data_IF_525837506258
#
_entry.id   IF_525837506258
#
_cell.length_a   1.000
_cell.length_b   1.000
_cell.length_c   1.000
_cell.angle_alpha   90.00
_cell.angle_beta   90.00
_cell.angle_gamma   90.00
#
_symmetry.space_group_name_H-M   'P 1'
#
loop_
_entity.id
_entity.type
_entity.pdbx_description
1 polymer ?
#
# COMPACT_ATOMS: atom_id res chain seq x y z
N UNK A 1 -57.17 31.83 1.34
CA UNK A 1 -55.62 31.43 1.30
C UNK A 1 -54.90 32.07 1.66
N UNK A 2 -54.40 32.53 3.08
CA UNK A 2 -52.92 33.09 3.09
C UNK A 2 -52.34 32.43 2.91
N UNK A 3 -51.12 32.99 2.13
CA UNK A 3 -49.31 32.38 2.50
C UNK A 3 -48.37 32.92 3.61
N UNK A 4 -48.53 31.96 4.09
CA UNK A 4 -47.33 32.19 5.72
C UNK A 4 -45.75 32.49 4.72
N UNK A 5 -45.05 33.52 4.90
CA UNK A 5 -43.88 33.47 4.53
C UNK A 5 -43.09 32.87 6.09
N UNK A 6 -42.31 31.73 5.74
CA UNK A 6 -41.04 31.21 6.19
C UNK A 6 -40.29 31.86 6.19
N UNK A 7 -39.66 33.03 7.73
CA UNK A 7 -38.76 33.66 7.66
C UNK A 7 -37.73 33.25 8.14
N UNK A 8 -36.63 32.81 7.89
CA UNK A 8 -35.64 31.92 8.48
C UNK A 8 -34.61 32.98 9.40
N UNK A 9 -34.08 31.95 10.64
CA UNK A 9 -33.49 33.56 11.20
C UNK A 9 -31.94 33.21 10.95
N UNK A 10 -31.23 34.16 11.38
CA UNK A 10 -29.80 34.56 10.96
C UNK A 10 -28.95 33.55 11.58
N UNK A 11 -29.17 32.52 12.78
CA UNK A 11 -28.66 31.84 13.29
C UNK A 11 -28.81 30.64 12.08
N UNK A 12 -30.15 30.53 11.63
CA UNK A 12 -30.38 29.07 11.02
C UNK A 12 -29.37 29.29 9.89
N UNK A 13 -29.20 30.36 9.26
CA UNK A 13 -28.47 30.50 7.75
C UNK A 13 -27.00 30.19 7.88
N UNK A 14 -26.25 30.28 9.50
CA UNK A 14 -24.64 30.77 9.72
C UNK A 14 -24.80 28.94 9.33
N UNK A 15 -25.70 28.40 10.66
CA UNK A 15 -25.39 26.56 10.63
C UNK A 15 -25.02 25.86 8.98
N UNK A 16 -26.22 26.30 8.51
CA UNK A 16 -26.27 25.65 7.13
C UNK A 16 -24.82 25.62 6.66
N UNK A 17 -24.33 26.90 6.53
CA UNK A 17 -22.97 27.24 5.89
C UNK A 17 -22.01 26.90 6.32
N UNK A 18 -21.94 26.33 7.60
CA UNK A 18 -20.80 25.81 8.45
C UNK A 18 -20.31 24.40 7.69
N UNK A 19 -22.13 23.87 7.91
CA UNK A 19 -22.10 22.13 7.57
C UNK A 19 -21.62 22.25 6.28
N UNK A 20 -22.27 23.36 4.96
CA UNK A 20 -21.72 22.66 4.33
C UNK A 20 -20.00 22.97 3.42
N UNK A 21 -19.40 23.93 4.53
CA UNK A 21 -17.99 24.15 4.61
C UNK A 21 -17.10 22.79 4.98
N UNK A 22 -17.36 22.21 6.11
CA UNK A 22 -17.20 21.30 6.48
C UNK A 22 -17.49 19.65 5.69
N UNK A 23 -18.73 19.44 4.82
CA UNK A 23 -18.58 18.75 4.34
C UNK A 23 -17.64 19.31 2.81
N UNK A 24 -17.89 20.37 1.95
CA UNK A 24 -17.04 20.48 1.33
C UNK A 24 -15.45 20.33 1.56
N UNK A 25 -15.17 20.81 2.79
CA UNK A 25 -13.45 20.34 3.14
C UNK A 25 -13.21 18.77 3.26
N UNK A 26 -14.30 17.93 3.46
CA UNK A 26 -14.45 16.51 3.59
C UNK A 26 -14.51 16.14 2.11
N UNK A 27 -14.61 16.14 1.41
CA UNK A 27 -14.56 15.78 -0.14
C UNK A 27 -13.56 16.04 -0.67
N UNK A 28 -13.18 17.39 -0.25
CA UNK A 28 -11.56 18.08 -1.51
C UNK A 28 -10.62 17.11 -0.70
N UNK A 29 -10.54 16.79 0.86
CA UNK A 29 -9.76 15.68 1.61
C UNK A 29 -9.75 14.56 1.31
N UNK A 30 -10.46 13.64 0.94
CA UNK A 30 -10.78 12.78 0.05
C UNK A 30 -10.40 12.42 -1.14
N UNK A 31 -10.75 13.28 -1.96
CA UNK A 31 -10.08 13.55 -3.53
C UNK A 31 -8.34 14.11 -3.18
N UNK A 32 -7.92 14.39 -2.63
CA UNK A 32 -6.54 14.52 -2.43
C UNK A 32 -5.82 13.36 -1.87
N UNK A 33 -6.24 12.31 -0.87
CA UNK A 33 -5.74 11.33 -0.85
C UNK A 33 -5.97 9.95 -1.79
N UNK A 34 -6.46 10.37 -2.56
CA UNK A 34 -6.97 9.30 -3.73
C UNK A 34 -5.46 9.19 -5.24
N UNK A 35 -4.94 10.56 -5.15
CA UNK A 35 -4.60 11.10 -6.09
C UNK A 35 -3.23 10.77 -6.55
N UNK A 36 -2.42 10.86 -5.39
CA UNK A 36 -0.75 10.83 -5.62
C UNK A 36 0.06 9.81 -4.92
N UNK A 37 -0.28 8.51 -5.09
CA UNK A 37 0.68 7.49 -4.34
C UNK A 37 2.40 7.35 -5.02
N UNK A 38 3.10 8.42 -4.29
CA UNK A 38 4.09 8.40 -4.78
C UNK A 38 5.04 7.25 -5.35
N UNK A 39 5.99 6.80 -5.60
CA UNK A 39 6.87 5.74 -6.08
C UNK A 39 7.13 5.66 -4.20
N UNK A 40 7.32 4.56 -4.35
CA UNK A 40 8.38 4.30 -3.30
C UNK A 40 9.87 5.15 -3.63
N UNK A 41 10.51 5.09 -2.03
CA UNK A 41 11.87 5.65 -1.76
C UNK A 41 12.90 5.31 -3.09
N UNK A 42 13.59 5.71 -3.39
CA UNK A 42 14.66 4.88 -4.50
C UNK A 42 15.54 4.88 -4.09
N UNK A 43 15.97 3.67 -2.67
CA UNK A 43 16.90 3.09 -1.60
C UNK A 43 18.33 2.86 -2.45
N UNK A 44 18.12 2.84 -3.55
CA UNK A 44 19.32 2.25 -4.50
C UNK A 44 19.21 0.68 -4.53
N UNK A 45 20.23 -0.18 -5.50
CA UNK A 45 20.30 -1.13 -5.72
C UNK A 45 20.62 -2.04 -4.72
N UNK A 46 20.01 -3.65 -4.05
CA UNK A 46 20.78 -4.05 -3.15
C UNK A 46 19.93 -3.94 -1.62
N UNK A 47 19.23 -2.39 -1.49
CA UNK A 47 18.83 -2.54 -0.20
C UNK A 47 17.30 -2.18 -0.10
N UNK A 48 17.09 -2.30 1.06
CA UNK A 48 16.01 -2.76 1.52
C UNK A 48 14.94 -1.10 0.93
N UNK A 49 13.77 -1.65 0.73
CA UNK A 49 13.08 -1.00 0.05
C UNK A 49 11.82 -0.75 0.46
N UNK A 50 11.33 -2.01 1.12
CA UNK A 50 10.16 -1.83 1.85
C UNK A 50 10.05 -3.12 2.64
N UNK A 51 9.35 -3.50 3.61
CA UNK A 51 8.98 -4.84 4.48
C UNK A 51 6.84 -4.61 5.01
N UNK A 52 7.32 -6.30 4.86
CA UNK A 52 5.68 -6.58 5.45
C UNK A 52 5.87 -7.20 6.42
N UNK A 53 4.48 -7.27 7.20
CA UNK A 53 4.17 -7.57 8.85
C UNK A 53 2.88 -8.27 8.04
N UNK A 54 3.19 -9.37 8.52
CA UNK A 54 2.17 -10.70 8.91
C UNK A 54 1.50 -10.40 10.49
N UNK A 55 0.09 -10.44 10.43
CA UNK A 55 -0.62 -10.61 11.94
C UNK A 55 -2.14 -10.93 11.78
N UNK A 56 -2.50 -11.62 12.30
CA UNK A 56 -3.88 -12.26 12.70
C UNK A 56 -4.77 -11.30 13.22
N UNK A 57 -4.53 -10.28 13.99
CA UNK A 57 -5.41 -9.23 13.97
C UNK A 57 -4.63 -7.99 13.40
N UNK A 58 -5.45 -7.21 12.63
CA UNK A 58 -4.76 -5.77 11.79
C UNK A 58 -5.13 -4.69 12.65
N UNK A 59 -6.19 -4.82 13.47
CA UNK A 59 -6.67 -3.64 14.21
C UNK A 59 -5.38 -3.87 15.46
N UNK A 60 -5.57 -4.75 16.73
CA UNK A 60 -4.13 -4.66 17.40
C UNK A 60 -2.96 -4.55 16.61
N UNK A 61 -2.35 -4.98 15.85
CA UNK A 61 -1.11 -4.18 15.69
C UNK A 61 -1.28 -3.45 15.11
N UNK A 62 -2.49 -2.85 14.73
CA UNK A 62 -1.96 -1.23 14.30
C UNK A 62 -1.56 -0.21 15.37
N UNK A 63 -2.80 -0.48 16.11
CA UNK A 63 -2.64 -0.14 17.62
C UNK A 63 -1.05 -0.06 18.07
N UNK A 64 -0.45 -1.33 18.50
CA UNK A 64 0.76 -1.63 18.94
C UNK A 64 1.47 -0.96 18.22
N UNK A 65 1.84 -1.00 16.99
CA UNK A 65 2.83 -0.26 16.52
C UNK A 65 2.80 1.11 16.18
N UNK A 66 1.68 1.86 15.85
CA UNK A 66 1.09 3.10 16.07
C UNK A 66 1.76 3.53 17.64
N UNK A 67 1.38 3.19 18.47
CA UNK A 67 1.98 3.20 19.73
C UNK A 67 3.11 3.06 20.23
N UNK A 68 3.80 2.15 19.50
CA UNK A 68 5.12 1.82 20.04
C UNK A 68 6.39 3.04 19.14
N UNK A 69 6.00 2.70 17.55
CA UNK A 69 6.68 4.10 16.63
C UNK A 69 6.66 5.12 16.63
N UNK A 70 4.87 4.90 16.52
CA UNK A 70 4.50 6.71 15.99
C UNK A 70 4.15 6.41 14.42
N UNK A 71 3.83 5.53 14.26
CA UNK A 71 3.44 4.99 12.87
C UNK A 71 2.26 5.11 12.69
N UNK A 72 1.67 5.63 11.04
CA UNK A 72 0.56 5.87 10.51
C UNK A 72 0.30 4.53 9.48
N UNK A 73 -1.42 4.20 9.39
CA UNK A 73 -1.38 3.43 8.45
C UNK A 73 -2.87 3.88 7.41
N UNK A 74 -2.71 3.65 6.42
CA UNK A 74 -3.46 4.15 5.73
C UNK A 74 -3.79 2.94 4.55
N UNK A 75 -5.57 3.00 3.91
CA UNK A 75 -6.04 1.82 3.30
C UNK A 75 -4.95 1.80 2.33
N UNK A 76 -4.78 -0.06 1.68
CA UNK A 76 -4.69 -0.21 0.48
C UNK A 76 -5.90 -0.58 -0.29
N UNK A 77 -5.93 -0.10 -1.62
CA UNK A 77 -7.00 0.29 -2.53
C UNK A 77 -7.48 -1.62 -2.46
N UNK A 78 -8.36 -2.15 -2.71
CA UNK A 78 -8.58 -3.61 -2.76
C UNK A 78 -8.32 -4.24 -1.99
N UNK A 79 -8.04 -4.26 -0.60
CA UNK A 79 -7.88 -4.92 0.07
C UNK A 79 -8.25 -4.30 1.91
N UNK A 80 -9.18 -4.94 2.57
CA UNK A 80 -9.59 -4.50 4.17
C UNK A 80 -8.59 -5.34 5.21
N UNK A 81 -7.65 -6.25 4.37
CA UNK A 81 -6.74 -7.22 5.09
C UNK A 81 -5.48 -6.69 5.27
N UNK A 82 -5.65 -5.52 4.38
CA UNK A 82 -3.94 -4.98 4.53
C UNK A 82 -4.15 -3.40 4.65
N UNK A 83 -2.78 -2.58 5.19
CA UNK A 83 -2.68 -1.12 5.09
C UNK A 83 -1.29 -0.84 5.07
N UNK A 84 -1.25 0.24 4.00
CA UNK A 84 0.53 0.82 4.09
C UNK A 84 0.67 1.15 5.89
N UNK A 85 2.26 1.15 6.01
CA UNK A 85 2.62 1.62 7.22
C UNK A 85 3.60 3.24 6.58
N UNK A 86 3.13 3.67 7.26
CA UNK A 86 4.34 5.22 7.18
C UNK A 86 4.60 5.80 8.31
N UNK A 87 6.15 6.46 8.49
CA UNK A 87 6.26 6.90 9.12
C UNK A 87 7.30 7.94 8.96
N UNK A 88 6.56 9.09 9.64
CA UNK A 88 7.50 10.53 9.46
C UNK A 88 6.64 11.23 8.26
N UNK A 89 5.19 10.55 7.55
CA UNK A 89 4.70 10.66 6.37
C UNK A 89 5.61 10.20 5.03
N UNK A 90 6.40 9.21 5.55
CA UNK A 90 7.20 8.23 4.17
C UNK A 90 6.75 6.98 4.13
N UNK A 91 6.06 6.14 3.26
CA UNK A 91 5.71 4.50 2.99
C UNK A 91 6.85 3.97 3.71
N UNK A 92 6.96 2.91 3.85
CA UNK A 92 7.94 1.91 4.53
C UNK A 92 7.79 0.61 4.36
N UNK A 93 6.26 0.10 4.53
CA UNK A 93 5.58 -1.21 4.41
C UNK A 93 4.89 -1.51 4.46
N UNK A 94 3.79 -2.42 4.62
CA UNK A 94 2.73 -2.97 4.59
C UNK A 94 2.24 -3.76 5.63
N UNK A 95 1.38 -3.64 6.67
CA UNK A 95 0.96 -4.61 7.40
C UNK A 95 -0.19 -5.48 6.90
N UNK A 96 -0.49 -6.73 6.78
CA UNK A 96 -1.00 -7.62 6.85
C UNK A 96 -1.81 -8.63 7.52
N UNK A 97 -3.50 -9.14 7.45
CA UNK A 97 -3.93 -10.08 8.04
C UNK A 97 -3.40 -11.64 6.75
N UNK A 98 -2.50 -12.63 7.63
CA UNK A 98 -1.93 -13.68 7.26
C UNK A 98 -3.33 -14.47 6.44
N UNK A 99 -2.85 -14.83 5.37
CA UNK A 99 -3.67 -15.63 4.63
C UNK A 99 -4.19 -17.53 4.91
N UNK A 100 -3.28 -17.44 6.28
CA UNK A 100 -3.39 -18.71 6.78
C UNK A 100 -2.71 -18.71 8.21
N UNK A 101 -1.86 -20.06 8.69
CA UNK A 101 -1.35 -19.83 10.06
C UNK A 101 -0.19 -18.97 9.78
N UNK A 102 0.20 -17.70 10.89
CA UNK A 102 1.33 -17.16 11.44
C UNK A 102 2.43 -18.05 11.66
N UNK A 103 3.76 -17.82 10.63
CA UNK A 103 5.00 -18.28 11.05
C UNK A 103 5.39 -17.12 11.69
N UNK A 104 6.74 -17.47 12.74
CA UNK A 104 7.74 -16.33 13.03
C UNK A 104 8.75 -15.69 11.92
N UNK A 105 8.67 -16.50 10.80
CA UNK A 105 8.70 -15.75 9.45
C UNK A 105 8.12 -15.76 8.37
N UNK A 106 6.68 -15.13 9.10
CA UNK A 106 5.92 -14.85 7.79
C UNK A 106 6.13 -12.99 7.90
N UNK A 107 7.46 -12.68 8.03
CA UNK A 107 7.68 -11.62 7.24
C UNK A 107 8.39 -11.35 5.96
N UNK A 108 7.92 -9.97 5.38
CA UNK A 108 9.06 -10.32 3.80
C UNK A 108 9.61 -9.24 3.96
N UNK A 109 11.03 -8.99 3.52
CA UNK A 109 11.68 -7.73 3.46
C UNK A 109 12.09 -7.71 1.77
N UNK A 110 11.63 -6.47 1.21
CA UNK A 110 11.55 -6.52 -0.03
C UNK A 110 13.46 -5.43 -0.66
N UNK A 111 13.77 -6.13 -1.16
CA UNK A 111 15.11 -5.68 -1.82
C UNK A 111 14.92 -5.00 -2.86
N UNK A 112 15.62 -3.93 -3.67
CA UNK A 112 15.04 -2.94 -4.44
C UNK A 112 16.06 -3.78 -5.39
N UNK A 113 15.95 -3.75 -6.47
CA UNK A 113 16.35 -3.94 -7.80
C UNK A 113 16.60 -3.58 -9.26
N UNK A 114 17.62 -3.29 -10.10
CA UNK A 114 17.35 -2.54 -11.07
C UNK A 114 16.23 -3.47 -12.14
N UNK A 115 16.13 -4.48 -11.95
CA UNK A 115 15.12 -5.25 -13.14
C UNK A 115 14.78 -6.44 -12.44
N UNK A 116 13.65 -7.00 -11.85
CA UNK A 116 13.00 -8.17 -11.59
C UNK A 116 13.05 -8.95 -12.32
N UNK A 117 12.79 -9.24 -13.74
CA UNK A 117 13.00 -10.11 -14.37
C UNK A 117 14.28 -11.26 -14.40
N UNK A 118 15.67 -10.14 -14.92
CA UNK A 118 16.40 -10.65 -14.72
C UNK A 118 17.29 -11.29 -13.00
N UNK A 119 16.59 -10.31 -12.16
CA UNK A 119 17.11 -10.96 -10.93
C UNK A 119 16.79 -12.27 -9.67
N UNK A 120 15.11 -12.31 -10.48
CA UNK A 120 14.89 -13.56 -10.51
C UNK A 120 15.73 -14.61 -11.39
N UNK A 121 15.47 -14.69 -12.52
CA UNK A 121 16.86 -15.56 -13.78
C UNK A 121 17.61 -16.01 -12.82
N UNK A 122 18.84 -14.63 -12.35
CA UNK A 122 19.84 -14.95 -11.20
C UNK A 122 19.64 -15.79 -10.12
N UNK A 123 18.44 -15.60 -9.39
CA UNK A 123 17.87 -16.36 -8.04
C UNK A 123 17.99 -17.88 -8.41
N UNK A 124 16.83 -18.01 -8.99
CA UNK A 124 16.97 -19.22 -9.72
C UNK A 124 18.36 -20.01 -10.10
N UNK A 125 18.71 -19.40 -10.82
CA UNK A 125 20.41 -20.40 -11.15
C UNK A 125 21.19 -20.15 -9.47
N UNK A 126 20.87 -19.84 -8.76
CA UNK A 126 21.72 -19.55 -7.75
C UNK A 126 20.68 -20.74 -6.42
N UNK A 127 19.71 -21.34 -6.76
CA UNK A 127 18.75 -22.45 -5.87
C UNK A 127 17.44 -21.80 -5.52
N UNK A 128 17.25 -20.65 -5.37
CA UNK A 128 15.76 -20.05 -5.25
C UNK A 128 14.61 -20.30 -6.13
N UNK A 129 13.32 -21.05 -5.25
CA UNK A 129 12.48 -20.62 -6.05
C UNK A 129 11.56 -19.54 -5.92
N UNK A 130 10.55 -19.20 -7.12
CA UNK A 130 10.01 -18.39 -7.02
C UNK A 130 8.60 -18.64 -6.89
N UNK A 131 7.77 -17.60 -5.57
CA UNK A 131 6.65 -18.29 -5.44
C UNK A 131 5.39 -18.03 -6.40
N UNK A 132 4.20 -18.99 -6.31
CA UNK A 132 3.67 -18.97 -7.43
C UNK A 132 2.75 -17.46 -7.49
N UNK A 133 2.14 -17.12 -8.67
CA UNK A 133 1.89 -15.80 -8.91
C UNK A 133 2.81 -14.60 -8.99
N UNK A 134 4.07 -14.83 -9.10
CA UNK A 134 4.85 -13.59 -8.91
C UNK A 134 5.81 -14.05 -10.30
N UNK A 135 6.58 -12.64 -11.16
CA UNK A 135 6.82 -11.77 -10.86
C UNK A 135 5.17 -10.79 -10.99
N UNK A 136 4.73 -9.55 -10.88
CA UNK A 136 3.69 -9.12 -11.31
C UNK A 136 4.00 -7.81 -11.17
N UNK A 137 3.21 -6.54 -12.12
CA UNK A 137 3.01 -5.20 -11.95
C UNK A 137 2.17 -4.42 -11.04
N UNK A 138 2.84 -3.64 -10.00
CA UNK A 138 2.46 -2.86 -9.23
C UNK A 138 1.28 -2.10 -9.71
N UNK A 139 0.16 -1.91 -8.64
CA UNK A 139 -0.47 -0.72 -9.45
C UNK A 139 -0.02 0.79 -10.23
N UNK A 140 -0.90 1.27 -11.01
CA UNK A 140 -0.57 2.57 -11.25
C UNK A 140 0.58 2.75 -11.87
N UNK A 141 1.73 1.93 -12.28
CA UNK A 141 2.85 1.91 -12.95
C UNK A 141 4.03 2.07 -11.84
N UNK A 142 3.65 1.73 -10.74
CA UNK A 142 4.41 1.96 -9.50
C UNK A 142 5.89 1.10 -9.03
N UNK A 143 6.20 0.32 -10.42
CA UNK A 143 6.95 -0.91 -10.34
C UNK A 143 6.62 -2.04 -10.49
N UNK A 144 7.78 -3.02 -9.95
CA UNK A 144 7.10 -4.67 -10.13
C UNK A 144 7.79 -5.04 -8.86
N UNK A 145 7.23 -6.72 -8.19
CA UNK A 145 7.80 -7.15 -7.00
C UNK A 145 7.90 -8.56 -7.68
N UNK A 146 8.94 -9.25 -7.41
CA UNK A 146 8.98 -11.15 -6.96
C UNK A 146 8.90 -11.27 -5.39
N UNK A 147 8.46 -12.31 -5.19
CA UNK A 147 8.52 -13.20 -4.03
C UNK A 147 9.43 -14.44 -4.40
N UNK A 148 10.48 -14.53 -3.25
CA UNK A 148 11.46 -16.06 -4.13
C UNK A 148 11.55 -16.75 -2.54
N UNK A 149 12.00 -17.50 -2.45
CA UNK A 149 12.43 -18.41 -1.36
C UNK A 149 13.51 -18.95 -1.47
N UNK A 150 14.39 -18.38 -0.61
CA UNK A 150 16.30 -18.77 -0.89
C UNK A 150 16.29 -20.30 -0.61
N UNK A 151 17.41 -21.20 -0.63
CA UNK A 151 17.90 -22.31 -0.71
C UNK A 151 17.41 -22.94 0.90
N UNK A 152 17.28 -22.19 1.43
CA UNK A 152 17.08 -22.66 3.15
C UNK A 152 15.75 -22.01 3.30
N UNK A 153 14.70 -21.84 2.37
CA UNK A 153 13.39 -21.44 2.58
C UNK A 153 13.02 -20.22 2.85
N UNK A 154 13.76 -19.69 3.28
CA UNK A 154 13.55 -18.27 3.88
C UNK A 154 12.46 -17.07 2.62
N UNK A 155 11.75 -16.53 2.95
CA UNK A 155 10.84 -15.28 2.18
C UNK A 155 11.77 -14.18 2.13
N UNK A 156 11.88 -13.74 0.48
CA UNK A 156 12.96 -12.52 0.26
C UNK A 156 11.67 -11.94 -1.04
N UNK A 157 11.66 -10.94 -0.70
CA UNK A 157 11.17 -9.61 -1.99
C UNK A 157 12.09 -9.26 -2.82
N UNK A 158 11.84 -9.24 -3.84
CA UNK A 158 12.37 -8.42 -4.46
C UNK A 158 11.54 -7.15 -5.11
N UNK A 159 12.12 -6.02 -5.37
CA UNK A 159 11.11 -4.98 -6.04
C UNK A 159 11.79 -3.79 -6.89
N UNK A 160 11.39 -3.63 -8.28
CA UNK A 160 12.02 -2.50 -9.30
C UNK A 160 11.03 -1.39 -9.24
N UNK A 161 11.49 -0.12 -9.34
CA UNK A 161 10.69 1.17 -9.67
C UNK A 161 10.35 0.63 -11.03
N UNK A 162 10.85 -0.11 -12.18
CA UNK A 162 10.53 -0.52 -13.65
C UNK A 162 9.59 -1.61 -13.29
N UNK A 163 8.60 -1.23 -14.46
CA UNK A 163 7.40 -2.05 -14.35
C UNK A 163 8.22 -3.34 -15.32
N UNK A 164 7.25 -4.56 -15.09
CA UNK A 164 7.57 -5.46 -16.03
C UNK A 164 6.92 -5.16 -17.43
N UNK A 165 7.97 -5.62 -18.74
CA UNK A 165 7.01 -5.46 -20.10
C UNK A 165 5.28 -6.06 -20.14
N UNK A 166 4.38 -5.48 -20.41
CA UNK A 166 3.28 -5.67 -20.82
C UNK A 166 3.30 -6.93 -21.94
N UNK A 167 2.59 -8.18 -21.75
CA UNK A 167 2.74 -9.20 -23.11
C UNK A 167 2.11 -7.65 -24.07
N UNK A 168 2.67 -8.60 -25.21
CA UNK A 168 2.12 -7.74 -26.53
C UNK A 168 0.89 -8.59 -26.76
N UNK A 169 0.23 -7.69 -27.27
CA UNK A 169 -1.25 -7.91 -27.99
C UNK A 169 -1.20 -8.60 -28.79
N UNK A 170 -1.32 -9.81 -29.26
CA UNK A 170 -1.53 -10.49 -30.37
C UNK A 170 -2.19 -9.38 -31.43
N UNK A 171 -1.45 -8.93 -32.43
CA UNK A 171 -2.20 -7.72 -33.88
C UNK A 171 -3.13 -9.35 -34.63
N UNK A 172 -4.44 -9.43 -34.25
CA UNK A 172 -5.02 -10.70 -35.17
C UNK A 172 -5.24 -9.55 -36.66
#
# INVERSE_FOLDING_TARGET
>A
MKLTKITASPVTLWVVLVISFCVLSLVGQRARAEGNKSMPADVGDGRVAWFDITTTNLAQSKDFYGKLFGWTFASVQGSDQAAEISAGGKGIGTIRVADGKISPFNGVVYIQVSDVPASCAKAKQLGATIAPGFPFNLPNGTGAISLLLDPAAHPMGLYARKSLPVPAVPTK
#
